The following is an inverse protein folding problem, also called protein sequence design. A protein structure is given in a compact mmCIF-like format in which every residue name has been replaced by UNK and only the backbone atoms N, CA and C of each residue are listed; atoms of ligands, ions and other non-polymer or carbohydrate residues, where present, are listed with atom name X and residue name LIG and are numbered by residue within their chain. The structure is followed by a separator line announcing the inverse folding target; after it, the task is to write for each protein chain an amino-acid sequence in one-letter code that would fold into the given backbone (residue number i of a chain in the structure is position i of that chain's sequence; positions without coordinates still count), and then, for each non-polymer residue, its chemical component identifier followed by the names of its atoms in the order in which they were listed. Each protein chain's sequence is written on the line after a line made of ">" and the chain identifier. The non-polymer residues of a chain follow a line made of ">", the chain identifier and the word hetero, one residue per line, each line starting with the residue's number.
data_IF_165312677940
#
_entry.id   IF_165312677940
#
_cell.length_a   1.000
_cell.length_b   1.000
_cell.length_c   1.000
_cell.angle_alpha   90.00
_cell.angle_beta   90.00
_cell.angle_gamma   90.00
#
_symmetry.space_group_name_H-M   'P 1'
#
loop_
_entity.id
_entity.type
_entity.pdbx_description
1 polymer ?
#
# COMPACT_ATOMS: atom_id res chain seq x y z
N UNK A 1 -30.25 -27.53 2.04
CA UNK A 1 -30.27 -27.13 3.48
C UNK A 1 -29.99 -25.74 2.96
N UNK A 2 -31.02 -24.79 3.15
CA UNK A 2 -30.65 -23.25 3.12
C UNK A 2 -28.96 -23.18 3.86
N UNK A 3 -28.41 -22.03 2.54
CA UNK A 3 -27.15 -21.63 3.48
C UNK A 3 -27.10 -20.33 3.87
N UNK A 4 -26.65 -19.90 5.06
CA UNK A 4 -26.53 -18.38 5.49
C UNK A 4 -24.90 -17.66 5.26
N UNK A 5 -24.53 -16.96 5.71
CA UNK A 5 -23.26 -16.44 5.95
C UNK A 5 -23.35 -15.09 6.90
N UNK A 6 -21.76 -14.43 7.47
CA UNK A 6 -22.18 -13.73 7.92
C UNK A 6 -20.67 -13.27 8.28
N UNK A 7 -20.53 -11.64 8.35
CA UNK A 7 -19.26 -11.16 8.45
C UNK A 7 -18.71 -10.75 9.80
N UNK A 8 -17.63 -10.47 10.18
CA UNK A 8 -16.86 -9.82 11.13
C UNK A 8 -15.85 -8.91 10.83
N UNK A 9 -15.99 -7.65 11.70
CA UNK A 9 -14.90 -6.81 11.29
C UNK A 9 -13.98 -7.17 12.91
N UNK A 10 -12.82 -7.17 12.44
CA UNK A 10 -11.47 -7.30 13.48
C UNK A 10 -10.52 -6.42 13.36
N UNK A 11 -10.01 -5.55 14.51
CA UNK A 11 -9.23 -4.74 14.65
C UNK A 11 -7.84 -5.09 14.49
N UNK A 12 -6.57 -4.25 14.33
CA UNK A 12 -5.71 -4.90 14.03
C UNK A 12 -4.43 -3.69 14.40
N UNK A 13 -3.00 -3.81 14.35
CA UNK A 13 -2.29 -3.00 13.88
C UNK A 13 -1.10 -3.21 12.49
N UNK A 14 -0.22 -2.31 12.00
CA UNK A 14 0.22 -2.84 11.43
C UNK A 14 1.77 -2.70 11.82
N UNK A 15 2.40 -3.67 11.01
CA UNK A 15 4.31 -3.35 11.19
C UNK A 15 5.04 -3.99 9.69
N UNK A 16 6.45 -3.13 9.56
CA UNK A 16 6.63 -3.43 7.98
C UNK A 16 7.82 -5.04 8.39
N UNK A 17 7.40 -5.78 6.80
CA UNK A 17 8.28 -6.78 6.87
C UNK A 17 8.65 -6.81 5.33
N UNK A 18 9.30 -8.05 5.17
CA UNK A 18 9.95 -7.88 3.77
C UNK A 18 9.23 -9.51 3.37
N UNK A 19 8.67 -9.74 2.19
CA UNK A 19 8.07 -10.72 1.70
C UNK A 19 9.45 -11.27 0.30
N UNK A 20 10.07 -12.57 0.90
CA UNK A 20 11.06 -12.68 -0.13
C UNK A 20 10.13 -13.77 -1.60
N UNK A 21 10.04 -12.87 -2.74
CA UNK A 21 9.57 -13.48 -3.97
C UNK A 21 10.73 -13.54 -5.04
N UNK A 22 11.84 -14.25 -5.49
CA UNK A 22 12.65 -13.38 -6.23
C UNK A 22 13.34 -12.54 -6.16
N UNK A 23 12.59 -11.29 -5.76
CA UNK A 23 13.32 -9.88 -4.89
C UNK A 23 12.48 -9.70 -3.56
N UNK A 24 12.86 -9.01 -2.86
CA UNK A 24 12.53 -8.51 -1.48
C UNK A 24 11.38 -7.51 -1.26
N UNK A 25 9.98 -7.99 -0.86
CA UNK A 25 8.51 -6.61 -1.01
C UNK A 25 8.96 -6.33 0.33
N UNK A 26 8.67 -5.03 0.25
CA UNK A 26 8.48 -4.02 1.33
C UNK A 26 6.89 -3.95 1.49
N UNK A 27 6.57 -4.71 2.59
CA UNK A 27 4.77 -4.94 3.23
C UNK A 27 4.69 -4.14 4.59
N UNK A 28 3.52 -3.74 4.42
CA UNK A 28 2.74 -3.84 5.68
C UNK A 28 2.38 -5.24 6.22
N UNK A 29 2.77 -5.64 7.21
CA UNK A 29 2.23 -6.81 8.04
C UNK A 29 1.62 -6.61 9.08
N UNK A 30 0.04 -7.22 8.69
CA UNK A 30 -1.26 -6.43 9.21
C UNK A 30 -1.19 -7.74 9.91
N UNK A 31 -1.57 -7.31 11.38
CA UNK A 31 -1.72 -8.13 12.90
C UNK A 31 -3.46 -7.52 13.64
N UNK A 32 -3.90 -8.89 13.62
CA UNK A 32 -5.44 -8.83 13.86
C UNK A 32 -5.46 -9.26 15.44
N UNK A 33 -6.45 -8.50 16.13
CA UNK A 33 -6.26 -8.96 17.68
C UNK A 33 -6.73 -10.43 17.57
N UNK A 34 -6.86 -11.27 16.63
CA UNK A 34 -7.61 -12.71 17.09
C UNK A 34 -6.31 -13.83 16.56
N UNK A 35 -5.48 -12.98 16.64
CA UNK A 35 -4.17 -13.68 16.50
C UNK A 35 -3.46 -14.05 14.84
N UNK A 36 -4.58 -13.41 13.67
CA UNK A 36 -4.58 -13.89 12.65
C UNK A 36 -3.29 -12.59 12.16
N UNK A 37 -2.55 -12.59 10.81
CA UNK A 37 -1.72 -12.34 10.18
C UNK A 37 -1.66 -12.31 8.49
N UNK A 38 -1.93 -10.73 8.22
CA UNK A 38 -1.65 -10.85 6.80
C UNK A 38 -0.51 -10.53 6.55
N UNK A 39 0.13 -11.31 5.45
CA UNK A 39 1.79 -11.10 4.96
C UNK A 39 1.35 -11.73 3.55
N UNK A 40 0.64 -10.71 2.63
CA UNK A 40 0.12 -11.82 1.26
C UNK A 40 -1.05 -12.96 1.43
N UNK A 41 -1.05 -13.49 2.63
CA UNK A 41 -2.02 -14.12 3.06
C UNK A 41 -2.20 -14.08 4.12
N UNK A 42 -3.49 -14.45 4.46
CA UNK A 42 -3.91 -14.50 6.54
C UNK A 42 -3.60 -15.99 6.52
N UNK A 43 -2.58 -15.95 7.81
CA UNK A 43 -2.35 -17.21 8.54
C UNK A 43 -2.55 -17.08 9.79
N UNK A 44 -2.62 -17.59 10.51
CA UNK A 44 -2.41 -17.71 12.03
C UNK A 44 -1.12 -17.32 12.49
N UNK A 45 -0.94 -17.33 13.85
CA UNK A 45 0.82 -17.53 14.40
C UNK A 45 1.71 -18.80 14.19
N UNK A 46 0.82 -19.88 14.12
CA UNK A 46 1.83 -20.83 13.73
C UNK A 46 2.20 -21.23 11.97
N UNK A 47 1.28 -20.67 11.36
CA UNK A 47 1.87 -20.27 9.86
C UNK A 47 2.33 -19.12 9.72
N UNK A 48 2.29 -17.89 10.25
CA UNK A 48 3.58 -16.68 10.40
C UNK A 48 4.90 -17.35 10.79
N UNK A 49 5.05 -18.40 11.65
CA UNK A 49 6.24 -18.80 12.35
C UNK A 49 6.39 -19.75 10.96
N UNK A 50 6.19 -20.19 10.43
CA UNK A 50 6.21 -21.86 9.23
C UNK A 50 6.77 -20.50 8.10
N UNK A 51 6.32 -19.43 7.73
CA UNK A 51 6.57 -18.71 6.70
C UNK A 51 8.11 -17.81 7.30
N UNK A 52 8.29 -17.36 8.49
CA UNK A 52 9.45 -16.76 8.44
C UNK A 52 10.43 -18.20 8.38
N UNK A 53 10.45 -19.25 9.44
CA UNK A 53 11.19 -20.33 9.12
C UNK A 53 11.59 -20.55 7.79
N UNK A 54 10.41 -20.42 6.80
CA UNK A 54 10.76 -20.18 4.80
C UNK A 54 11.64 -19.43 4.58
N UNK A 55 12.26 -18.36 5.37
CA UNK A 55 12.47 -16.87 4.73
C UNK A 55 11.25 -16.37 3.76
N UNK A 56 10.25 -16.54 3.48
CA UNK A 56 8.95 -16.14 2.87
C UNK A 56 8.77 -14.86 3.49
N UNK A 57 8.94 -14.55 5.05
CA UNK A 57 8.20 -13.59 5.44
C UNK A 57 9.72 -13.62 5.87
N UNK A 58 10.39 -12.06 6.18
CA UNK A 58 11.53 -11.51 7.09
C UNK A 58 11.50 -10.28 7.40
N UNK A 59 12.57 -9.86 8.60
CA UNK A 59 12.47 -8.64 8.98
C UNK A 59 13.73 -8.03 8.47
N UNK A 60 15.05 -8.70 7.40
CA UNK A 60 15.98 -8.18 6.84
C UNK A 60 16.39 -8.51 5.79
N UNK A 61 17.14 -7.95 4.72
CA UNK A 61 17.28 -7.84 3.84
C UNK A 61 19.04 -7.93 3.58
N UNK A 62 19.53 -8.74 3.35
CA UNK A 62 20.65 -8.51 2.78
C UNK A 62 21.83 -7.79 1.75
N UNK A 63 22.97 -7.35 2.03
CA UNK A 63 23.51 -6.63 0.85
C UNK A 63 23.65 -6.98 -0.60
N UNK A 64 23.57 -6.19 -1.29
CA UNK A 64 23.29 -6.04 -2.67
C UNK A 64 21.85 -6.37 -3.33
N UNK A 65 20.50 -7.06 -2.38
CA UNK A 65 19.52 -7.44 -2.85
C UNK A 65 18.44 -6.14 -3.18
N UNK A 66 17.61 -6.35 -3.76
CA UNK A 66 17.02 -5.38 -4.46
C UNK A 66 15.35 -5.21 -3.46
N UNK A 67 15.18 -3.86 -2.62
CA UNK A 67 14.01 -3.96 -2.12
C UNK A 67 12.77 -3.26 -3.43
N UNK A 68 11.73 -3.71 -3.12
CA UNK A 68 11.03 -3.22 -4.18
C UNK A 68 9.63 -2.83 -2.90
N UNK A 69 9.30 -1.48 -3.39
CA UNK A 69 8.41 -0.55 -2.24
C UNK A 69 7.20 -0.55 -3.35
N UNK A 70 5.89 -1.00 -2.97
CA UNK A 70 4.95 -0.77 -3.94
C UNK A 70 4.39 -0.04 -4.11
N UNK A 71 4.44 1.16 -5.15
CA UNK A 71 4.21 2.29 -5.21
C UNK A 71 4.87 3.53 -5.41
N UNK A 72 6.04 2.97 -5.21
CA UNK A 72 7.63 3.84 -4.75
C UNK A 72 8.74 3.66 -5.80
N UNK A 73 8.89 2.68 -5.73
CA UNK A 73 10.48 2.54 -6.37
C UNK A 73 11.17 0.98 -6.30
N UNK A 74 12.11 0.71 -6.82
CA UNK A 74 12.95 -0.58 -6.32
C UNK A 74 14.35 0.23 -5.74
N UNK A 75 14.92 -0.40 -5.08
CA UNK A 75 15.89 -0.26 -4.06
C UNK A 75 17.26 -0.92 -3.94
N UNK A 76 18.29 -0.93 -4.21
CA UNK A 76 19.05 -1.99 -3.70
C UNK A 76 20.17 -1.02 -2.62
N UNK A 77 19.89 -2.82 -1.60
CA UNK A 77 20.72 -2.68 -0.66
C UNK A 77 22.17 -2.52 -0.82
N UNK A 78 23.08 -1.88 0.09
CA UNK A 78 24.46 -1.67 0.19
C UNK A 78 25.11 -1.89 1.51
N UNK A 79 24.29 -2.17 2.54
CA UNK A 79 24.42 -2.01 4.07
C UNK A 79 23.44 -2.02 4.84
N UNK A 80 23.38 -2.88 6.23
CA UNK A 80 22.08 -2.59 6.89
C UNK A 80 22.21 -2.35 8.50
N UNK A 81 21.73 -2.40 9.50
CA UNK A 81 22.12 -2.87 10.71
C UNK A 81 20.31 -2.82 11.23
N UNK A 82 20.12 -4.12 10.97
CA UNK A 82 18.80 -4.83 11.10
C UNK A 82 18.39 -5.02 12.95
N UNK A 83 17.08 -4.94 13.28
CA UNK A 83 16.79 -4.97 14.91
C UNK A 83 16.54 -6.15 15.17
N UNK A 84 15.37 -6.98 14.29
CA UNK A 84 15.41 -8.30 14.18
C UNK A 84 16.10 -9.25 13.35
N UNK A 85 16.03 -10.59 14.14
CA UNK A 85 16.31 -11.30 13.20
C UNK A 85 15.08 -12.53 13.57
N UNK A 86 14.76 -13.68 12.45
CA UNK A 86 13.47 -14.40 12.43
C UNK A 86 12.60 -14.74 13.64
N UNK A 87 13.28 -14.77 15.21
CA UNK A 87 13.33 -15.39 16.59
C UNK A 87 12.31 -13.97 16.65
N UNK A 88 13.52 -13.04 16.92
CA UNK A 88 12.57 -11.46 17.56
C UNK A 88 11.47 -11.25 17.01
N UNK A 89 11.89 -11.35 15.38
CA UNK A 89 11.05 -10.76 14.64
C UNK A 89 9.04 -11.24 14.91
N UNK A 90 9.56 -12.72 14.93
CA UNK A 90 7.85 -13.22 15.56
C UNK A 90 7.41 -13.13 16.81
N UNK A 91 8.78 -13.11 17.58
CA UNK A 91 8.14 -12.93 19.22
C UNK A 91 7.60 -11.20 18.94
N UNK A 92 8.11 -10.57 18.93
CA UNK A 92 7.96 -9.28 18.30
C UNK A 92 6.15 -9.21 17.81
N UNK A 93 5.78 -9.83 16.69
CA UNK A 93 4.19 -10.24 16.47
C UNK A 93 3.12 -10.56 17.22
N UNK A 94 3.73 -11.77 18.14
CA UNK A 94 3.46 -12.42 19.26
C UNK A 94 2.90 -11.39 19.77
N UNK A 95 4.03 -10.37 20.44
CA UNK A 95 3.59 -9.33 21.51
C UNK A 95 3.00 -8.23 20.87
N UNK A 96 2.62 -7.68 20.00
CA UNK A 96 1.79 -7.16 19.25
C UNK A 96 0.21 -7.42 19.43
N UNK A 97 -0.16 -8.56 18.83
CA UNK A 97 -0.90 -9.58 19.21
C UNK A 97 -1.35 -9.70 20.61
N UNK A 98 -0.43 -10.02 21.86
CA UNK A 98 -0.78 -9.61 22.58
C UNK A 98 -1.04 -8.20 23.25
N UNK A 99 -0.26 -7.22 22.57
CA UNK A 99 -0.84 -5.80 23.34
C UNK A 99 -2.60 -5.83 22.43
N UNK A 100 -2.72 -5.86 21.64
CA UNK A 100 -4.34 -5.74 21.07
C UNK A 100 -5.11 -6.54 22.11
N UNK A 101 -4.68 -7.62 22.52
CA UNK A 101 -5.57 -8.48 22.93
C UNK A 101 -4.75 -9.63 24.04
N UNK A 102 -5.09 -8.54 25.69
CA UNK A 102 -3.85 -8.80 26.92
C UNK A 102 -4.28 -10.08 27.11
N UNK A 103 -5.50 -10.75 27.09
CA UNK A 103 -5.91 -11.80 27.65
C UNK A 103 -5.73 -13.43 26.87
N UNK A 104 -5.17 -13.02 25.57
CA UNK A 104 -5.12 -13.51 24.05
C UNK A 104 -6.24 -14.69 24.17
N UNK A 105 -7.22 -14.43 24.10
CA UNK A 105 -8.43 -14.80 24.02
C UNK A 105 -9.48 -14.79 22.45
N UNK A 106 -9.55 -15.79 22.60
CA UNK A 106 -10.68 -16.03 20.90
C UNK A 106 -9.25 -16.12 19.77
N UNK A 107 -7.82 -16.91 20.24
CA UNK A 107 -6.56 -16.74 19.07
C UNK A 107 -7.54 -17.80 18.11
N UNK A 108 -7.25 -17.22 16.71
CA UNK A 108 -7.71 -18.00 16.03
C UNK A 108 -6.68 -19.39 15.37
N UNK A 109 -6.84 -20.52 15.84
CA UNK A 109 -6.00 -21.32 14.96
C UNK A 109 -6.53 -22.30 13.40
N UNK A 110 -5.95 -21.92 12.55
CA UNK A 110 -6.84 -22.99 11.38
C UNK A 110 -6.66 -24.07 11.13
N UNK A 111 -7.13 -24.62 11.48
CA UNK A 111 -7.81 -26.54 11.54
C UNK A 111 -7.12 -27.04 10.21
N UNK A 112 -7.03 -28.07 10.18
CA UNK A 112 -6.06 -29.10 9.11
C UNK A 112 -7.66 -29.09 7.96
N UNK A 113 -8.50 -29.39 8.97
CA UNK A 113 -10.02 -29.22 7.84
C UNK A 113 -10.29 -28.40 6.77
N UNK A 114 -9.81 -27.03 7.36
CA UNK A 114 -9.95 -25.65 6.63
C UNK A 114 -8.34 -25.73 5.83
N UNK A 115 -7.47 -26.17 6.10
CA UNK A 115 -6.38 -26.07 5.16
C UNK A 115 -6.70 -26.76 3.86
N UNK A 116 -7.26 -28.20 4.24
CA UNK A 116 -7.96 -29.09 3.22
C UNK A 116 -8.67 -28.26 2.02
N UNK A 117 -9.71 -27.51 2.94
CA UNK A 117 -10.88 -27.33 2.36
C UNK A 117 -10.16 -25.99 1.37
N UNK A 118 -9.61 -25.20 1.97
CA UNK A 118 -8.61 -24.15 1.05
C UNK A 118 -8.16 -24.63 -0.60
N UNK A 119 -7.35 -25.57 -0.33
CA UNK A 119 -6.78 -26.09 -0.76
C UNK A 119 -7.06 -26.76 -2.41
N UNK A 120 -8.66 -27.89 -1.39
CA UNK A 120 -9.36 -27.87 -2.31
C UNK A 120 -10.06 -27.11 -3.77
N UNK A 121 -10.61 -26.23 -3.06
CA UNK A 121 -11.12 -25.07 -3.40
C UNK A 121 -9.97 -23.70 -4.30
N UNK A 122 -8.81 -23.82 -3.88
CA UNK A 122 -7.51 -22.91 -3.85
C UNK A 122 -8.30 -21.68 -3.53
N UNK A 123 -8.54 -21.47 -2.52
CA UNK A 123 -9.12 -20.26 -1.66
C UNK A 123 -8.03 -19.88 -0.97
N UNK A 124 -7.23 -18.28 -1.38
CA UNK A 124 -6.58 -17.71 -0.60
C UNK A 124 -7.26 -16.51 0.01
N UNK A 125 -7.24 -16.47 1.57
CA UNK A 125 -8.04 -15.28 1.39
C UNK A 125 -6.58 -14.49 1.98
N UNK A 126 -6.50 -13.11 1.42
CA UNK A 126 -6.38 -11.69 1.24
C UNK A 126 -6.96 -10.56 1.81
N UNK A 127 -7.21 -10.54 3.10
CA UNK A 127 -8.15 -9.47 3.79
C UNK A 127 -7.66 -8.12 3.06
N UNK A 128 -8.28 -7.28 2.83
CA UNK A 128 -8.27 -5.65 2.56
C UNK A 128 -8.41 -5.15 3.79
N UNK A 129 -7.47 -4.94 4.14
CA UNK A 129 -6.80 -3.81 5.73
C UNK A 129 -7.63 -2.81 5.10
N UNK A 130 -8.63 -1.71 5.89
CA UNK A 130 -8.90 -0.19 5.36
C UNK A 130 -8.25 0.29 7.09
N UNK A 131 -7.49 1.27 6.69
CA UNK A 131 -6.70 2.07 7.34
C UNK A 131 -8.01 3.25 8.29
N UNK A 132 -8.07 3.37 9.76
CA UNK A 132 -8.58 4.31 10.12
C UNK A 132 -8.21 4.73 11.79
N UNK A 133 -9.19 5.95 12.02
CA UNK A 133 -8.77 6.39 13.40
C UNK A 133 -10.34 6.59 14.14
N UNK A 134 -10.16 6.50 15.44
CA UNK A 134 -11.57 6.29 16.07
C UNK A 134 -11.83 7.99 15.97
N UNK A 135 -12.73 8.40 16.15
CA UNK A 135 -13.43 9.87 15.89
C UNK A 135 -14.43 10.09 17.31
N UNK A 136 -14.97 8.82 17.33
CA UNK A 136 -15.58 8.93 18.33
C UNK A 136 -15.88 7.48 19.61
N UNK A 137 -15.67 7.37 20.73
CA UNK A 137 -15.62 5.97 20.87
C UNK A 137 -17.11 6.07 21.21
N UNK A 138 -18.23 6.57 21.47
CA UNK A 138 -19.38 6.72 21.46
C UNK A 138 -19.96 6.27 20.36
N UNK A 139 -20.54 5.29 20.43
CA UNK A 139 -21.22 4.61 18.86
C UNK A 139 -20.31 4.31 18.27
N UNK A 140 -18.56 3.77 18.78
CA UNK A 140 -17.48 3.60 18.00
C UNK A 140 -17.44 4.25 16.33
N UNK A 141 -17.82 5.61 15.90
CA UNK A 141 -17.54 5.84 14.70
C UNK A 141 -16.14 6.29 14.33
N UNK A 142 -15.71 5.80 13.22
CA UNK A 142 -14.38 5.59 12.74
C UNK A 142 -14.20 6.29 11.77
N UNK A 143 -13.35 6.78 11.21
CA UNK A 143 -13.16 7.61 10.05
C UNK A 143 -11.80 6.98 9.57
N UNK A 144 -12.38 6.57 7.96
CA UNK A 144 -12.16 5.44 7.28
C UNK A 144 -10.85 6.06 6.22
N UNK A 145 -9.91 5.61 6.18
CA UNK A 145 -8.44 6.00 5.27
C UNK A 145 -7.96 4.96 4.15
N UNK A 146 -6.73 6.08 3.31
CA UNK A 146 -6.08 4.91 2.79
C UNK A 146 -4.50 5.38 1.96
N UNK A 147 -3.69 4.53 2.10
CA UNK A 147 -2.07 5.16 2.75
C UNK A 147 -1.04 4.35 1.36
N UNK A 148 0.26 4.82 1.22
CA UNK A 148 1.08 4.21 0.94
C UNK A 148 2.16 4.91 1.62
N UNK A 149 3.47 3.82 0.67
CA UNK A 149 4.79 4.32 1.06
C UNK A 149 5.49 5.86 0.79
N UNK A 150 5.86 6.07 1.12
CA UNK A 150 7.36 7.25 0.48
C UNK A 150 8.24 7.86 1.30
N UNK A 151 9.50 8.52 0.73
CA UNK A 151 10.48 8.94 2.20
C UNK A 151 10.44 9.80 2.82
N UNK A 152 10.50 10.54 3.63
CA UNK A 152 10.36 11.70 4.51
C UNK A 152 11.42 11.63 5.12
N UNK A 153 12.36 12.97 5.06
CA UNK A 153 13.34 13.87 5.99
C UNK A 153 12.63 14.44 7.39
N UNK A 154 12.58 13.74 8.24
CA UNK A 154 12.31 14.38 9.48
C UNK A 154 13.30 14.74 10.71
N UNK A 155 13.72 15.73 11.49
CA UNK A 155 14.57 16.32 12.35
C UNK A 155 15.85 15.15 11.44
N UNK A 156 16.17 15.89 10.33
CA UNK A 156 17.59 15.09 9.77
C UNK A 156 17.99 14.00 9.74
N UNK A 157 16.92 12.50 9.94
CA UNK A 157 16.44 11.22 9.12
C UNK A 157 15.53 10.98 8.40
N UNK A 158 16.41 10.59 7.69
CA UNK A 158 15.42 9.63 6.13
C UNK A 158 15.30 8.67 6.70
N UNK A 159 13.24 8.67 6.31
CA UNK A 159 12.48 7.17 7.00
C UNK A 159 11.71 7.38 5.61
N UNK A 160 11.76 5.69 5.73
CA UNK A 160 10.60 5.07 5.17
C UNK A 160 9.31 5.23 5.65
N UNK A 161 8.19 5.85 5.27
CA UNK A 161 6.94 5.79 5.96
C UNK A 161 5.58 5.65 5.33
N UNK A 162 4.54 5.75 5.91
CA UNK A 162 3.36 5.18 5.24
C UNK A 162 2.55 6.09 5.82
N UNK A 163 1.82 7.07 4.76
CA UNK A 163 1.26 8.40 4.72
C UNK A 163 0.27 7.89 4.08
N UNK A 164 -0.83 8.14 5.27
CA UNK A 164 -2.64 8.04 5.61
C UNK A 164 -3.27 9.17 5.10
N UNK A 165 -4.27 9.10 4.02
CA UNK A 165 -4.75 10.00 3.43
C UNK A 165 -6.73 9.64 4.48
N UNK A 166 -6.83 10.22 4.93
CA UNK A 166 -8.46 9.99 5.58
C UNK A 166 -9.35 10.80 5.06
N UNK A 167 -10.62 10.32 5.13
CA UNK A 167 -11.95 11.03 4.46
C UNK A 167 -12.54 12.25 4.74
N UNK A 168 -12.09 12.63 6.33
CA UNK A 168 -12.04 14.23 6.42
C UNK A 168 -10.89 15.25 5.98
N UNK A 169 -10.06 14.62 5.33
CA UNK A 169 -9.16 15.21 4.84
C UNK A 169 -7.79 15.73 5.43
N UNK A 170 -7.81 14.89 6.41
CA UNK A 170 -6.68 14.53 7.67
C UNK A 170 -5.80 13.50 6.90
N UNK A 171 -4.56 14.06 7.19
CA UNK A 171 -3.38 12.86 6.77
C UNK A 171 -2.27 12.93 7.48
N UNK A 172 -2.30 11.19 7.62
CA UNK A 172 -0.95 11.01 8.84
C UNK A 172 0.09 10.41 8.33
N UNK A 173 0.87 10.74 8.57
CA UNK A 173 2.56 9.89 9.22
C UNK A 173 3.00 9.54 10.34
N UNK A 174 2.80 8.08 10.61
CA UNK A 174 3.64 8.00 12.19
C UNK A 174 4.82 6.66 11.87
N UNK A 175 5.18 6.51 12.58
CA UNK A 175 6.27 5.83 13.13
C UNK A 175 6.52 5.70 14.92
N UNK A 176 7.28 4.73 14.99
CA UNK A 176 7.50 4.35 16.43
C UNK A 176 7.97 5.85 17.09
N UNK A 177 8.71 6.59 16.84
CA UNK A 177 9.39 8.44 16.63
C UNK A 177 8.55 9.21 16.83
N UNK A 178 8.04 9.21 16.07
CA UNK A 178 7.19 10.37 15.43
C UNK A 178 5.43 10.41 15.32
N UNK A 179 4.56 11.03 15.19
CA UNK A 179 3.54 11.02 14.72
C UNK A 179 3.40 12.23 14.02
N UNK A 180 3.00 12.49 12.80
CA UNK A 180 2.97 13.91 12.33
C UNK A 180 1.23 14.31 11.53
N UNK A 181 0.44 14.71 12.05
CA UNK A 181 -0.63 15.09 11.45
C UNK A 181 -0.55 16.13 10.58
N UNK A 182 -1.04 16.28 9.45
CA UNK A 182 -1.02 17.07 8.02
C UNK A 182 -2.24 17.18 7.95
N UNK A 183 -2.45 18.66 7.10
CA UNK A 183 -3.45 19.40 5.87
C UNK A 183 -2.90 18.82 5.00
N UNK A 184 -4.22 18.80 4.31
CA UNK A 184 -4.08 18.69 2.15
C UNK A 184 -3.38 20.16 1.98
N UNK A 185 -3.52 21.15 2.67
CA UNK A 185 -2.66 22.24 2.44
C UNK A 185 -1.51 22.45 2.17
N UNK A 186 -1.00 21.93 3.49
CA UNK A 186 0.52 21.97 4.06
C UNK A 186 1.18 20.99 2.99
N UNK A 187 0.71 20.28 2.11
CA UNK A 187 1.37 18.74 1.73
C UNK A 187 2.19 19.49 0.26
N UNK A 188 1.66 20.85 -0.59
CA UNK A 188 2.40 20.91 -1.30
C UNK A 188 3.90 21.59 -1.48
N UNK A 189 3.77 22.13 -0.60
CA UNK A 189 5.47 22.35 0.56
C UNK A 189 6.25 21.43 0.55
N UNK A 190 5.48 20.05 1.21
CA UNK A 190 6.26 19.47 1.44
C UNK A 190 6.74 18.02 0.41
N UNK A 191 6.26 18.50 -0.84
CA UNK A 191 6.59 17.58 -1.89
C UNK A 191 7.39 18.58 -2.69
N UNK A 192 7.27 19.49 -2.62
CA UNK A 192 8.05 20.83 -3.48
C UNK A 192 9.44 21.22 -3.14
N UNK A 193 9.43 21.17 -1.64
CA UNK A 193 11.00 21.34 -0.77
C UNK A 193 11.79 19.98 -0.31
N UNK A 194 11.28 18.93 -1.11
CA UNK A 194 12.03 17.67 -1.05
C UNK A 194 11.85 17.40 0.40
N UNK A 195 10.94 17.56 1.53
CA UNK A 195 10.78 17.08 2.50
C UNK A 195 10.01 15.65 2.06
N UNK A 196 9.49 15.28 1.14
CA UNK A 196 8.61 14.29 0.59
C UNK A 196 9.81 13.57 -0.75
N UNK A 197 10.17 12.90 -0.72
CA UNK A 197 10.91 12.28 -2.00
C UNK A 197 10.60 10.58 -2.32
N UNK A 198 11.14 10.39 -3.58
CA UNK A 198 11.08 8.99 -3.83
C UNK A 198 12.54 8.58 -4.51
N UNK A 199 13.48 9.64 -5.40
CA UNK A 199 14.32 9.52 -5.76
C UNK A 199 15.74 9.47 -4.57
N UNK A 200 16.99 9.01 -4.93
CA UNK A 200 18.15 9.14 -3.40
C UNK A 200 18.90 9.44 -4.65
N UNK A 201 19.64 10.41 -4.48
CA UNK A 201 20.44 11.46 -5.26
C UNK A 201 21.78 10.76 -5.19
N UNK A 202 22.08 10.10 -3.39
CA UNK A 202 23.26 9.80 -3.39
C UNK A 202 23.05 7.99 -2.38
N UNK A 203 24.01 7.01 -2.14
CA UNK A 203 23.98 6.23 -1.26
C UNK A 203 23.19 6.67 0.05
N UNK A 204 21.58 6.74 0.17
CA UNK A 204 21.24 6.85 1.50
C UNK A 204 20.66 5.92 2.51
N UNK A 205 21.04 6.57 3.90
CA UNK A 205 20.77 5.70 4.95
C UNK A 205 18.92 5.80 5.30
N UNK A 206 18.19 5.14 5.41
CA UNK A 206 16.65 5.16 5.45
C UNK A 206 16.23 4.39 6.52
N UNK A 207 15.95 4.99 8.05
CA UNK A 207 15.34 4.26 8.93
C UNK A 207 14.00 3.59 8.27
N UNK A 208 13.89 2.48 8.62
CA UNK A 208 12.75 1.35 8.18
C UNK A 208 11.86 1.28 9.54
N UNK A 209 10.71 1.41 9.95
CA UNK A 209 9.79 1.45 11.32
C UNK A 209 10.21 0.19 11.55
N UNK A 210 10.17 -0.42 13.56
CA UNK A 210 10.76 -1.42 13.73
C UNK A 210 11.84 -2.52 13.33
N UNK A 211 12.44 -1.69 12.44
CA UNK A 211 13.14 -3.06 11.24
C UNK A 211 14.24 -2.58 11.33
N UNK A 212 14.98 -1.03 11.32
CA UNK A 212 16.54 -0.49 11.31
C UNK A 212 16.68 0.13 10.45
N UNK A 213 17.86 0.17 10.09
CA UNK A 213 18.45 1.33 9.90
C UNK A 213 18.95 0.71 8.00
N UNK A 214 18.49 0.53 6.88
CA UNK A 214 19.23 0.05 5.60
C UNK A 214 19.87 1.26 4.78
N UNK A 215 20.99 1.47 4.15
CA UNK A 215 21.90 1.86 3.61
C UNK A 215 21.59 1.52 1.68
N UNK A 216 20.43 2.86 1.18
CA UNK A 216 19.97 2.43 -0.42
C UNK A 216 20.53 2.94 -1.09
N UNK A 217 20.56 2.23 -2.54
CA UNK A 217 20.41 3.22 -4.14
C UNK A 217 19.65 2.85 -4.59
N UNK A 218 19.50 4.09 -5.93
CA UNK A 218 18.10 3.43 -6.38
C UNK A 218 18.42 2.44 -7.50
N UNK A 219 17.37 1.82 -7.81
CA UNK A 219 17.06 0.48 -7.76
C UNK A 219 16.56 0.43 -9.74
N UNK A 220 15.67 -0.53 -9.96
CA UNK A 220 15.42 -0.37 -11.55
C UNK A 220 14.27 0.31 -12.03
N UNK A 221 13.50 0.85 -10.93
CA UNK A 221 12.52 1.87 -11.53
C UNK A 221 12.57 3.08 -10.08
N UNK A 222 11.60 4.08 -10.22
CA UNK A 222 11.29 5.32 -9.21
C UNK A 222 10.01 5.84 -9.92
N UNK A 223 9.08 6.35 -8.60
CA UNK A 223 7.75 6.99 -9.49
C UNK A 223 8.26 8.85 -9.30
N UNK A 224 7.86 9.12 -10.28
CA UNK A 224 8.03 10.59 -10.32
C UNK A 224 7.21 11.49 -8.70
N UNK A 225 8.07 12.28 -7.91
CA UNK A 225 6.94 12.82 -6.68
C UNK A 225 5.96 13.63 -6.79
N UNK A 226 5.75 14.21 -8.02
CA UNK A 226 5.03 14.92 -8.70
C UNK A 226 3.63 13.59 -8.47
N UNK A 227 3.73 12.45 -9.34
CA UNK A 227 3.11 11.24 -9.25
C UNK A 227 2.36 10.92 -7.77
N UNK A 228 2.96 10.75 -6.61
CA UNK A 228 2.70 10.61 -5.46
C UNK A 228 2.10 11.83 -4.73
N UNK A 229 2.63 12.86 -5.35
CA UNK A 229 0.97 14.02 -4.71
C UNK A 229 0.14 13.73 -5.36
N UNK A 230 -0.25 13.26 -6.72
CA UNK A 230 -1.49 13.29 -7.19
C UNK A 230 -1.94 11.54 -6.93
N UNK A 231 -1.48 10.90 -6.06
CA UNK A 231 -1.68 9.95 -5.51
C UNK A 231 -2.77 10.00 -4.14
N UNK A 232 -2.21 11.15 -3.34
CA UNK A 232 -3.03 12.03 -2.83
C UNK A 232 -3.80 12.42 -2.74
N UNK A 233 -4.15 13.21 -3.48
CA UNK A 233 -5.31 14.21 -4.30
C UNK A 233 -6.39 12.97 -4.45
N UNK A 234 -6.05 11.77 -5.24
CA UNK A 234 -6.68 10.82 -5.85
C UNK A 234 -7.49 10.12 -4.73
N UNK A 235 -6.51 9.82 -3.29
CA UNK A 235 -7.27 9.35 -2.38
C UNK A 235 -8.38 9.57 -1.45
N UNK A 236 -7.60 11.00 -1.82
CA UNK A 236 -9.18 12.46 -0.75
C UNK A 236 -10.36 12.06 -1.68
N UNK A 237 -10.01 12.23 -3.17
CA UNK A 237 -11.42 12.15 -3.88
C UNK A 237 -12.08 10.51 -3.83
N UNK A 238 -11.71 9.99 -3.65
CA UNK A 238 -12.28 8.75 -3.48
C UNK A 238 -13.11 7.73 -2.41
N UNK A 239 -11.96 8.69 -1.25
CA UNK A 239 -12.60 8.30 -0.05
C UNK A 239 -14.42 9.36 0.40
N UNK A 240 -13.89 10.55 -0.46
CA UNK A 240 -15.16 11.18 -0.40
C UNK A 240 -16.61 10.97 -1.73
N UNK A 241 -16.31 9.91 -2.36
CA UNK A 241 -17.32 9.31 -3.29
C UNK A 241 -17.47 10.37 -4.38
N UNK A 242 -16.40 11.58 -4.56
CA UNK A 242 -16.65 12.52 -5.70
C UNK A 242 -15.94 11.46 -6.42
N UNK A 243 -16.54 11.47 -8.54
CA UNK A 243 -15.40 10.56 -8.97
C UNK A 243 -13.99 11.10 -9.22
N UNK A 244 -13.68 9.50 -9.09
CA UNK A 244 -12.29 9.85 -8.95
C UNK A 244 -11.23 10.05 -10.57
N UNK A 245 -10.49 10.54 -10.22
CA UNK A 245 -9.46 10.64 -11.20
C UNK A 245 -10.07 9.74 -12.18
N UNK A 246 -9.61 8.49 -12.10
CA UNK A 246 -9.80 7.23 -13.14
C UNK A 246 -11.42 7.10 -13.41
N UNK A 247 -12.24 7.48 -12.48
CA UNK A 247 -13.72 8.26 -13.12
C UNK A 247 -13.93 9.11 -13.98
N UNK A 248 -13.46 9.91 -13.70
CA UNK A 248 -13.76 11.59 -14.71
C UNK A 248 -12.86 10.59 -16.16
N UNK A 249 -12.06 10.09 -16.10
CA UNK A 249 -11.39 9.59 -17.31
C UNK A 249 -11.87 8.73 -18.15
N UNK A 250 -12.54 7.91 -17.50
CA UNK A 250 -13.50 6.80 -17.97
C UNK A 250 -14.98 7.40 -18.69
N UNK A 251 -15.62 8.50 -17.75
CA UNK A 251 -16.46 8.92 -18.45
C UNK A 251 -16.29 9.58 -19.49
N UNK A 252 -15.41 10.34 -19.80
CA UNK A 252 -14.72 10.89 -20.67
C UNK A 252 -14.30 10.41 -21.69
N UNK A 253 -13.61 8.87 -21.75
CA UNK A 253 -13.52 7.94 -22.72
C UNK A 253 -14.73 7.57 -23.38
N UNK A 254 -15.73 7.21 -22.40
CA UNK A 254 -16.91 7.25 -23.04
C UNK A 254 -17.77 8.19 -23.91
N UNK A 255 -17.77 9.25 -23.81
CA UNK A 255 -18.28 10.57 -24.05
C UNK A 255 -17.44 10.68 -25.54
N UNK A 256 -16.20 10.40 -25.53
CA UNK A 256 -15.70 10.81 -26.89
C UNK A 256 -16.11 9.45 -27.69
N UNK A 257 -16.32 8.17 -27.07
CA UNK A 257 -16.67 6.98 -27.96
C UNK A 257 -18.22 7.08 -28.49
N UNK A 258 -19.01 7.84 -27.61
CA UNK A 258 -20.56 8.69 -28.02
C UNK A 258 -20.36 9.35 -29.12
N UNK A 259 -19.35 10.43 -28.89
CA UNK A 259 -19.41 11.23 -29.46
C UNK A 259 -17.74 12.36 -30.19
N UNK A 260 -17.03 11.49 -31.06
CA UNK A 260 -15.86 11.86 -31.47
C UNK A 260 -15.41 12.94 -31.82
N UNK A 261 -15.48 13.77 -31.16
CA UNK A 261 -15.04 15.31 -31.65
C UNK A 261 -14.09 15.74 -31.35
N UNK A 262 -13.14 16.90 -31.69
CA UNK A 262 -11.96 16.97 -31.32
C UNK A 262 -11.44 17.83 -29.86
N UNK A 263 -13.07 18.32 -29.33
CA UNK A 263 -13.41 18.68 -28.03
C UNK A 263 -13.10 17.44 -27.10
N UNK A 264 -13.93 16.65 -27.11
CA UNK A 264 -13.94 15.78 -26.22
C UNK A 264 -12.60 14.60 -26.37
N UNK A 265 -11.59 14.68 -27.39
CA UNK A 265 -10.70 14.13 -27.48
C UNK A 265 -9.93 14.76 -26.89
N UNK A 266 -9.99 16.16 -26.77
CA UNK A 266 -8.68 17.02 -25.76
C UNK A 266 -9.75 16.98 -24.01
N UNK A 267 -11.00 17.18 -24.10
CA UNK A 267 -11.34 16.20 -22.58
C UNK A 267 -11.24 15.18 -22.21
N UNK A 268 -10.47 14.27 -22.45
CA UNK A 268 -10.03 12.98 -22.56
C UNK A 268 -8.79 12.92 -22.44
N UNK A 269 -7.99 13.84 -22.92
CA UNK A 269 -6.69 13.62 -23.01
C UNK A 269 -5.98 14.74 -21.81
N UNK A 270 -7.14 15.29 -21.60
CA UNK A 270 -6.51 16.20 -20.10
C UNK A 270 -6.78 15.03 -18.56
N UNK A 271 -8.49 14.69 -18.89
CA UNK A 271 -8.41 13.48 -17.60
C UNK A 271 -7.92 12.40 -17.87
N UNK A 272 -7.06 12.09 -18.74
CA UNK A 272 -6.11 10.48 -18.68
C UNK A 272 -4.53 11.58 -18.29
N UNK A 273 -4.01 12.41 -18.82
CA UNK A 273 -2.31 12.66 -17.94
C UNK A 273 -2.69 13.34 -16.96
N UNK A 274 -3.53 13.51 -15.84
CA UNK A 274 -3.68 13.75 -15.32
C UNK A 274 -3.35 12.88 -14.06
N UNK A 275 -3.66 11.53 -14.81
CA UNK A 275 -3.64 10.44 -14.01
C UNK A 275 -1.76 10.10 -13.94
N UNK A 276 -0.95 9.04 -13.01
CA UNK A 276 -0.06 9.14 -13.14
C UNK A 276 0.42 8.22 -13.84
N UNK A 277 1.01 7.96 -14.15
CA UNK A 277 1.81 6.90 -15.92
C UNK A 277 1.74 5.73 -15.08
N UNK A 278 2.68 5.35 -13.78
CA UNK A 278 2.46 4.12 -13.62
C UNK A 278 1.23 3.48 -13.25
N UNK A 279 0.12 4.49 -12.73
CA UNK A 279 -1.31 4.27 -12.77
C UNK A 279 -2.49 4.01 -13.94
N UNK A 280 -1.80 4.78 -15.10
CA UNK A 280 -2.65 4.88 -16.02
C UNK A 280 -3.24 3.27 -16.83
N UNK A 281 -2.20 2.32 -16.81
CA UNK A 281 -3.28 0.76 -16.76
C UNK A 281 -4.23 0.97 -15.99
N UNK A 282 -4.65 1.05 -14.73
CA UNK A 282 -5.73 0.70 -14.11
C UNK A 282 -7.12 1.58 -14.59
N UNK A 283 -6.82 2.94 -15.35
CA UNK A 283 -8.14 3.35 -15.85
C UNK A 283 -8.82 2.46 -16.42
N UNK A 284 -8.15 1.59 -17.11
CA UNK A 284 -8.76 0.73 -18.20
C UNK A 284 -9.27 -0.81 -17.64
N UNK A 285 -10.52 -1.18 -17.36
CA UNK A 285 -10.89 -2.76 -17.31
C UNK A 285 -10.33 -3.60 -17.96
N UNK A 286 -9.14 -3.62 -19.03
CA UNK A 286 -9.07 -4.59 -19.86
C UNK A 286 -8.00 -3.82 -20.92
N UNK A 287 -6.77 -4.53 -20.97
CA UNK A 287 -5.61 -4.33 -22.17
C UNK A 287 -6.33 -3.93 -23.51
N UNK A 288 -6.85 -3.93 -24.01
CA UNK A 288 -7.65 -3.85 -24.91
C UNK A 288 -7.86 -2.37 -24.82
N UNK A 289 -8.59 -2.15 -24.08
CA UNK A 289 -9.26 -0.82 -23.45
C UNK A 289 -8.36 0.31 -23.31
N UNK A 290 -7.35 -0.40 -22.54
CA UNK A 290 -5.99 0.85 -22.84
C UNK A 290 -5.05 0.86 -23.44
N UNK A 291 -5.09 -0.59 -24.86
CA UNK A 291 -4.33 0.19 -26.18
C UNK A 291 -5.28 0.79 -26.59
N UNK A 292 -6.58 1.14 -26.16
CA UNK A 292 -7.28 1.97 -27.12
C UNK A 292 -7.48 3.60 -26.74
N UNK A 293 -7.16 3.34 -25.14
CA UNK A 293 -6.88 4.87 -24.54
C UNK A 293 -5.52 5.38 -25.56
N UNK A 294 -4.31 4.56 -25.80
CA UNK A 294 -2.98 5.32 -26.41
C UNK A 294 -3.60 5.77 -27.79
N UNK A 295 -4.01 4.42 -28.24
CA UNK A 295 -4.45 4.86 -29.97
C UNK A 295 -5.72 6.10 -30.09
N UNK A 296 -6.52 6.55 -29.23
CA UNK A 296 -7.39 7.73 -29.56
C UNK A 296 -6.33 8.76 -29.30
N UNK A 297 -5.52 8.75 -27.81
CA UNK A 297 -4.93 10.21 -27.60
C UNK A 297 -3.67 10.52 -28.36
N UNK A 298 -2.72 8.92 -28.52
CA UNK A 298 -1.56 9.51 -29.34
C UNK A 298 -1.12 9.21 -30.31
N UNK A 299 -2.15 8.09 -31.51
CA UNK A 299 -2.45 8.08 -33.10
C UNK A 299 -3.14 8.77 -33.55
N UNK A 300 -2.93 8.45 -34.86
CA UNK A 300 -4.28 8.78 -36.11
C UNK A 300 -4.79 7.56 -36.25
N UNK A 301 -4.55 6.58 -35.51
CA UNK A 301 -5.29 5.26 -36.54
C UNK A 301 -6.66 4.95 -35.66
N UNK A 302 -7.55 5.00 -37.33
CA UNK A 302 -9.03 4.65 -36.58
C UNK A 302 -9.31 3.29 -36.26
N UNK A 303 -10.52 3.08 -35.43
CA UNK A 303 -10.62 1.76 -35.12
C UNK A 303 -11.16 1.19 -36.24
N UNK A 304 -10.81 -0.15 -36.55
CA UNK A 304 -11.36 -0.97 -37.21
C UNK A 304 -12.40 -1.71 -37.00
N UNK A 305 -13.86 -1.33 -38.00
CA UNK A 305 -15.18 -1.67 -37.53
C UNK A 305 -15.31 -2.94 -37.57
#
# INVERSE_FOLDING_TARGET
>A
MHKIRREKIIEGTTIPGFIRNGQYFYINVDIYEDGMVNCWELADLKGVREKIDLEWLTPQVPDGESISVFGLGDYRTIGGSWKHDAQSYYDYITELVQQLNPGMHNIYEVSFAEKMKKEKYKIVESPYAQDFFVESEVGYKVVTGEGFFIFMKYEGIDYLVYLTVYKDGTIECQNAVFQKILKLEELEELFSNGTFFTELKEPTKITLDHLGDVVMVNGSYIIDIEDKYKQVLDIYQKLNKHPSLYDICRNRYYDYLENPTVENKEYLRKAYEVIPENERPRVAKTQAQHEDYIRILYTDQKREV
#
